data_IF_923896629759
#
_entry.id   IF_923896629759
#
_cell.length_a   1.000
_cell.length_b   1.000
_cell.length_c   1.000
_cell.angle_alpha   90.00
_cell.angle_beta   90.00
_cell.angle_gamma   90.00
#
_symmetry.space_group_name_H-M   'P 1'
#
loop_
_entity.id
_entity.type
_entity.pdbx_description
1 polymer ?
#
# COMPACT_ATOMS: atom_id res chain seq x y z
N UNK A 1 -1.72 9.63 -8.61
CA UNK A 1 -1.30 9.19 -7.58
C UNK A 1 0.47 8.88 -7.46
N UNK A 2 1.00 8.46 -8.47
CA UNK A 2 2.25 8.30 -7.78
C UNK A 2 3.13 9.91 -7.45
N UNK A 3 2.58 10.66 -8.17
CA UNK A 3 3.25 11.78 -7.66
C UNK A 3 2.82 12.46 -6.31
N UNK A 4 1.37 12.16 -6.23
CA UNK A 4 1.22 12.36 -3.90
C UNK A 4 2.17 11.55 -3.09
N UNK A 5 2.43 10.48 -3.78
CA UNK A 5 2.99 9.14 -3.30
C UNK A 5 4.67 10.51 -2.73
N UNK A 6 5.41 10.68 -3.47
CA UNK A 6 6.23 11.73 -3.50
C UNK A 6 6.41 12.61 -3.03
N UNK A 7 5.56 13.65 -3.15
CA UNK A 7 5.34 14.74 -2.05
C UNK A 7 5.11 14.59 -0.56
N UNK A 8 4.58 13.09 -0.46
CA UNK A 8 4.13 12.23 0.74
C UNK A 8 5.66 11.46 0.90
N UNK A 9 7.02 11.46 0.23
CA UNK A 9 8.53 11.21 0.47
C UNK A 9 8.80 9.80 0.08
N UNK A 10 7.73 9.59 -0.37
CA UNK A 10 8.73 8.60 -1.73
C UNK A 10 9.66 8.89 -2.55
N UNK A 11 10.72 8.53 -2.28
CA UNK A 11 12.39 8.76 -2.74
C UNK A 11 12.06 8.30 -4.46
N UNK A 12 11.15 6.75 -4.66
CA UNK A 12 11.22 6.09 -5.80
C UNK A 12 9.72 5.88 -6.13
N UNK A 13 8.93 6.53 -7.26
CA UNK A 13 7.63 5.72 -7.89
C UNK A 13 7.88 5.39 -9.33
N UNK A 14 7.59 4.14 -9.13
CA UNK A 14 6.87 3.82 -10.81
C UNK A 14 5.97 3.09 -10.76
N UNK A 15 5.28 3.66 -12.53
CA UNK A 15 4.34 2.96 -13.24
C UNK A 15 4.63 1.46 -13.47
N UNK A 16 3.99 0.72 -13.17
CA UNK A 16 3.76 -0.43 -13.34
C UNK A 16 3.36 -1.04 -14.95
N UNK A 17 2.77 0.00 -15.93
CA UNK A 17 2.36 0.16 -17.25
C UNK A 17 3.55 0.19 -17.94
N UNK A 18 3.59 -0.72 -19.19
CA UNK A 18 4.83 -0.14 -19.74
C UNK A 18 6.55 -1.06 -19.11
N UNK A 19 6.41 -1.49 -18.35
CA UNK A 19 7.41 -2.49 -17.12
C UNK A 19 7.43 -3.58 -17.95
N UNK A 20 8.46 -3.93 -18.61
CA UNK A 20 8.02 -5.51 -19.01
C UNK A 20 8.73 -6.49 -17.83
N UNK A 21 9.81 -5.64 -16.78
CA UNK A 21 10.55 -6.64 -16.08
C UNK A 21 10.46 -5.88 -14.93
N UNK A 22 9.55 -5.58 -14.09
CA UNK A 22 9.46 -4.89 -12.68
C UNK A 22 9.75 -5.49 -11.86
N UNK A 23 10.35 -6.78 -11.43
CA UNK A 23 11.37 -7.66 -11.03
C UNK A 23 12.45 -7.16 -11.22
N UNK A 24 13.39 -6.65 -12.28
CA UNK A 24 14.83 -6.44 -12.26
C UNK A 24 14.80 -5.49 -11.99
N UNK A 25 13.76 -4.43 -12.16
CA UNK A 25 14.30 -2.93 -12.18
C UNK A 25 14.20 -2.69 -10.81
N UNK A 26 13.42 -3.31 -9.63
CA UNK A 26 13.12 -2.87 -8.06
C UNK A 26 14.53 -3.98 -7.88
N UNK A 27 14.99 -4.89 -8.26
CA UNK A 27 16.15 -5.31 -7.95
C UNK A 27 17.04 -4.53 -7.85
N UNK A 28 17.50 -4.03 -9.16
CA UNK A 28 18.57 -2.93 -9.48
C UNK A 28 18.30 -1.18 -8.74
N UNK A 29 17.34 -0.85 -8.60
CA UNK A 29 17.18 -0.38 -7.97
C UNK A 29 17.90 0.06 -6.10
N UNK A 30 17.14 -1.35 -5.80
CA UNK A 30 17.33 -1.89 -3.82
C UNK A 30 18.72 -2.72 -4.02
N UNK A 31 19.37 -3.18 -5.01
CA UNK A 31 20.62 -3.85 -5.19
C UNK A 31 20.44 -5.05 -4.38
N UNK A 32 19.08 -5.65 -4.89
CA UNK A 32 19.22 -7.26 -4.66
C UNK A 32 17.72 -7.28 -4.28
N UNK A 33 16.73 -6.56 -4.24
CA UNK A 33 15.28 -6.88 -3.58
C UNK A 33 14.83 -5.77 -2.43
N UNK A 34 13.75 -5.94 -2.19
CA UNK A 34 12.93 -5.36 -1.04
C UNK A 34 13.14 -6.29 0.55
N UNK A 35 13.73 -5.62 1.79
CA UNK A 35 13.75 -6.01 3.07
C UNK A 35 12.11 -5.86 3.19
N UNK A 36 11.43 -4.97 3.50
CA UNK A 36 9.85 -4.72 3.32
C UNK A 36 9.08 -5.11 2.53
N UNK A 37 8.05 -5.64 1.93
CA UNK A 37 6.90 -5.29 1.08
C UNK A 37 6.05 -4.95 1.92
N UNK A 38 4.89 -3.45 1.23
CA UNK A 38 3.76 -4.08 2.18
C UNK A 38 2.39 -3.99 0.98
N UNK A 39 1.76 -4.87 0.81
CA UNK A 39 0.62 -4.93 -0.36
C UNK A 39 -0.67 -4.50 0.08
N UNK A 40 -1.42 -3.78 -0.21
CA UNK A 40 -2.15 -2.92 -0.06
C UNK A 40 -3.43 -2.36 -0.87
N UNK A 41 -3.25 -3.81 -1.91
CA UNK A 41 -4.38 -3.68 -2.83
C UNK A 41 -5.70 -5.13 -2.64
N UNK A 42 -4.67 -6.20 -2.61
CA UNK A 42 -5.62 -7.15 -2.26
C UNK A 42 -5.78 -8.17 -2.94
N UNK A 43 -4.89 -7.78 -4.30
CA UNK A 43 -4.97 -8.68 -5.88
C UNK A 43 -3.94 -9.63 -5.82
N UNK A 44 -4.17 -11.02 -5.85
CA UNK A 44 -3.73 -12.25 -6.05
C UNK A 44 -1.88 -11.91 -6.82
N UNK A 45 -2.36 -11.06 -7.80
CA UNK A 45 -1.24 -10.80 -9.01
C UNK A 45 -0.01 -9.83 -7.96
N UNK A 46 -0.82 -9.04 -7.51
CA UNK A 46 0.15 -7.60 -7.04
C UNK A 46 0.84 -8.36 -5.18
N UNK A 47 0.29 -9.30 -4.63
CA UNK A 47 0.41 -10.55 -3.55
C UNK A 47 2.14 -10.72 -4.14
N UNK A 48 1.78 -12.40 -5.15
CA UNK A 48 2.54 -12.58 -5.75
C UNK A 48 3.93 -11.90 -6.32
N UNK A 49 3.05 -11.08 -7.05
CA UNK A 49 4.52 -9.88 -6.90
C UNK A 49 5.44 -9.68 -5.84
N UNK A 50 4.91 -8.79 -4.94
CA UNK A 50 5.52 -8.26 -3.23
C UNK A 50 6.35 -9.33 -3.30
N UNK A 51 5.77 -10.76 -3.37
CA UNK A 51 6.24 -11.91 -2.51
C UNK A 51 8.15 -12.03 -3.54
N UNK A 52 7.88 -11.92 -4.69
CA UNK A 52 8.38 -11.94 -5.81
C UNK A 52 9.61 -11.54 -5.56
N UNK A 53 9.73 -10.18 -4.75
CA UNK A 53 10.26 -8.76 -4.72
C UNK A 53 11.26 -8.94 -3.73
N UNK A 54 11.18 -9.64 -2.64
CA UNK A 54 11.69 -9.68 -1.24
C UNK A 54 13.37 -10.35 -1.76
N UNK A 55 13.89 -9.63 -1.26
CA UNK A 55 15.74 -10.33 -0.63
C UNK A 55 15.83 -11.78 0.47
N UNK A 56 16.65 -12.03 0.48
CA UNK A 56 16.67 -12.94 1.77
C UNK A 56 16.63 -12.17 3.06
N UNK A 57 15.69 -12.86 4.32
CA UNK A 57 15.28 -12.55 4.88
C UNK A 57 14.40 -11.33 5.57
N UNK A 58 13.91 -11.34 3.80
CA UNK A 58 12.87 -9.78 3.84
C UNK A 58 11.12 -10.86 4.35
N UNK A 59 10.37 -9.62 4.27
CA UNK A 59 9.29 -9.35 4.79
C UNK A 59 7.77 -9.15 3.75
N UNK A 60 7.00 -9.96 3.50
CA UNK A 60 5.86 -9.33 2.98
C UNK A 60 5.02 -9.20 4.23
N UNK A 61 4.04 -7.75 4.23
CA UNK A 61 3.07 -7.77 5.08
C UNK A 61 1.84 -7.14 4.11
N UNK A 62 0.71 -8.21 4.29
CA UNK A 62 -0.23 -7.98 3.73
C UNK A 62 -1.04 -7.30 4.12
N UNK A 63 -2.16 -6.04 3.92
CA UNK A 63 -3.16 -5.13 4.18
C UNK A 63 -4.34 -5.28 3.79
N UNK A 64 -4.29 -5.33 2.22
CA UNK A 64 -5.28 -5.78 1.08
C UNK A 64 -5.85 -6.58 1.53
N UNK A 65 -7.17 -6.60 0.95
CA UNK A 65 -8.05 -7.30 1.20
C UNK A 65 -7.98 -8.58 -0.01
N UNK A 66 -8.42 -9.62 -0.12
CA UNK A 66 -8.66 -10.63 -1.29
C UNK A 66 -9.47 -11.62 -1.32
N UNK A 67 -10.27 -11.73 -1.76
CA UNK A 67 -11.22 -12.94 -1.67
C UNK A 67 -10.92 -14.02 -2.58
N UNK A 68 -9.88 -13.67 -3.67
CA UNK A 68 -9.25 -15.06 -4.18
C UNK A 68 -7.76 -15.66 -3.55
N UNK A 69 -7.52 -16.62 -3.71
CA UNK A 69 -6.10 -17.15 -3.46
C UNK A 69 -5.03 -16.66 -3.89
N UNK A 70 -4.24 -16.55 -3.43
CA UNK A 70 -2.60 -16.28 -3.52
C UNK A 70 -1.61 -17.12 -3.59
N UNK A 71 -0.61 -17.61 -4.51
CA UNK A 71 0.25 -18.75 -4.85
C UNK A 71 1.36 -18.44 -4.13
N UNK A 72 1.46 -19.02 -2.80
CA UNK A 72 3.51 -18.71 -2.11
C UNK A 72 3.68 -19.80 -2.77
N UNK A 73 5.31 -19.43 -3.05
CA UNK A 73 6.47 -20.86 -3.49
C UNK A 73 6.77 -20.87 -1.90
N UNK A 74 6.04 -21.78 -1.49
CA UNK A 74 6.89 -22.23 0.22
C UNK A 74 8.22 -22.72 0.17
N UNK A 75 8.34 -23.22 -1.03
CA UNK A 75 10.05 -23.80 -1.07
C UNK A 75 10.94 -22.39 -1.28
N UNK A 76 10.50 -21.42 -1.54
CA UNK A 76 11.11 -20.32 -1.76
C UNK A 76 11.27 -19.22 -0.06
N UNK A 77 10.03 -19.39 -0.14
CA UNK A 77 9.84 -19.13 1.94
C UNK A 77 10.68 -19.53 3.06
N UNK A 78 10.70 -20.93 2.99
CA UNK A 78 12.23 -21.47 3.64
C UNK A 78 13.54 -21.43 3.24
N UNK A 79 13.88 -21.34 2.24
CA UNK A 79 15.14 -21.65 1.45
C UNK A 79 15.61 -19.97 2.02
N UNK A 80 14.83 -19.18 1.72
CA UNK A 80 15.44 -17.36 1.66
C UNK A 80 14.89 -17.00 3.05
N UNK A 81 14.40 -17.71 4.17
CA UNK A 81 13.68 -17.26 5.38
C UNK A 81 12.98 -16.10 5.16
N UNK A 82 11.92 -16.22 4.97
CA UNK A 82 10.95 -14.88 4.08
C UNK A 82 9.98 -15.09 5.58
N UNK A 83 9.19 -14.06 5.56
CA UNK A 83 8.30 -14.18 6.64
C UNK A 83 6.70 -13.56 5.61
N UNK A 84 5.94 -13.78 5.85
CA UNK A 84 4.53 -13.56 5.07
C UNK A 84 3.77 -13.55 6.39
N UNK A 85 3.13 -12.19 7.04
CA UNK A 85 2.04 -12.09 7.67
C UNK A 85 1.08 -10.99 7.68
N UNK A 86 0.38 -10.88 7.69
CA UNK A 86 -1.34 -10.28 7.58
C UNK A 86 -1.22 -9.38 8.71
N UNK A 87 -2.05 -8.05 8.12
CA UNK A 87 -2.12 -7.16 9.10
C UNK A 87 -4.03 -6.76 8.95
N UNK A 88 -4.53 -6.34 9.90
CA UNK A 88 -6.10 -6.02 10.09
C UNK A 88 -6.27 -4.72 10.85
N UNK A 89 -6.15 -3.76 9.87
CA UNK A 89 -6.77 -2.90 11.16
C UNK A 89 -5.68 -2.27 12.16
N UNK A 90 -5.89 -1.18 12.95
CA UNK A 90 -5.48 -0.36 14.06
C UNK A 90 -5.89 -0.97 15.28
N UNK A 91 -5.47 -1.38 16.25
CA UNK A 91 -6.18 -1.55 17.92
C UNK A 91 -6.58 0.05 18.26
N UNK A 92 -7.23 0.15 19.27
CA UNK A 92 -7.61 1.25 19.94
C UNK A 92 -6.39 2.26 20.70
N UNK A 93 -5.30 1.26 20.58
CA UNK A 93 -4.16 1.57 21.36
C UNK A 93 -3.15 2.26 20.75
N UNK A 94 -3.29 2.58 19.42
CA UNK A 94 -2.50 2.61 18.35
C UNK A 94 -2.61 4.16 17.89
N UNK A 95 -3.85 4.72 17.94
CA UNK A 95 -4.58 5.62 17.53
C UNK A 95 -3.85 6.97 18.17
N UNK A 96 -3.71 6.84 19.59
CA UNK A 96 -2.80 8.21 20.75
C UNK A 96 -1.72 8.59 19.95
N UNK A 97 -0.95 7.32 19.55
CA UNK A 97 0.18 7.52 19.17
C UNK A 97 0.59 8.05 17.19
N UNK A 98 -0.53 7.49 16.74
CA UNK A 98 -0.65 8.24 15.88
C UNK A 98 -1.36 9.68 15.57
N UNK A 99 -2.49 10.16 16.43
CA UNK A 99 -2.76 11.31 16.29
C UNK A 99 -1.83 12.26 16.65
N UNK A 100 -1.07 11.78 17.75
CA UNK A 100 0.42 12.56 17.85
C UNK A 100 1.62 12.88 17.02
N UNK A 101 1.77 11.48 15.83
CA UNK A 101 2.43 11.87 14.90
C UNK A 101 2.23 13.02 13.99
N UNK A 102 0.57 13.39 13.62
CA UNK A 102 -0.12 13.88 13.20
C UNK A 102 -0.18 15.41 13.41
N UNK A 103 -0.23 15.06 14.92
CA UNK A 103 0.05 17.07 15.34
C UNK A 103 1.58 17.42 15.11
N UNK A 104 2.50 16.67 15.12
CA UNK A 104 3.62 17.05 15.14
C UNK A 104 4.17 17.72 13.82
N UNK A 105 2.93 17.39 12.80
CA UNK A 105 3.85 17.31 11.22
C UNK A 105 4.32 15.88 11.00
N UNK A 106 4.74 14.82 11.48
CA UNK A 106 5.51 13.87 11.27
C UNK A 106 4.90 13.02 10.02
N UNK A 107 3.52 12.98 10.26
CA UNK A 107 2.71 12.26 9.40
C UNK A 107 1.79 13.24 8.52
N UNK A 108 1.55 13.62 7.09
CA UNK A 108 0.70 14.60 6.90
C UNK A 108 -0.59 13.97 5.97
N UNK A 109 -1.29 14.35 6.37
CA UNK A 109 -2.92 13.73 5.91
C UNK A 109 -3.45 14.60 4.74
N UNK A 110 -3.61 15.89 5.19
CA UNK A 110 -3.82 16.95 4.13
C UNK A 110 -3.52 16.48 2.59
N UNK A 111 -2.36 16.23 2.37
CA UNK A 111 -2.48 15.65 0.44
C UNK A 111 -3.34 14.49 0.20
N UNK A 112 -3.54 13.70 1.06
CA UNK A 112 -4.25 12.44 0.24
C UNK A 112 -6.10 13.03 0.81
N UNK A 113 -6.65 14.20 1.10
CA UNK A 113 -8.03 14.35 1.22
C UNK A 113 -8.28 15.26 -0.10
N UNK A 114 -8.71 14.53 -1.14
CA UNK A 114 -9.55 14.69 -2.79
C UNK A 114 -10.48 16.26 -2.15
N UNK A 115 -11.36 15.70 -1.15
CA UNK A 115 -12.33 17.01 -0.82
C UNK A 115 -13.15 16.51 0.34
N UNK A 116 -14.13 17.69 0.81
CA UNK A 116 -14.89 17.13 1.90
C UNK A 116 -16.37 17.47 1.12
N UNK A 117 -17.19 16.35 0.82
CA UNK A 117 -18.99 16.64 0.79
C UNK A 117 -19.95 16.29 2.02
N UNK A 118 -20.67 17.04 1.52
CA UNK A 118 -21.91 17.15 3.00
C UNK A 118 -22.19 15.49 2.81
N UNK A 119 -23.19 14.87 4.31
CA UNK A 119 -24.43 13.89 4.19
C UNK A 119 -24.89 13.65 3.31
N UNK A 120 -25.59 14.75 2.68
CA UNK A 120 -26.84 14.87 1.51
C UNK A 120 -26.41 14.43 -0.15
N UNK A 121 -24.99 14.37 -0.31
CA UNK A 121 -23.96 14.21 -1.27
C UNK A 121 -23.55 12.65 -1.57
N UNK A 122 -23.95 11.93 -0.51
CA UNK A 122 -23.14 10.64 -0.19
C UNK A 122 -22.96 9.70 -1.44
N UNK A 123 -24.28 9.99 -2.60
CA UNK A 123 -24.46 9.39 -3.48
C UNK A 123 -23.22 9.15 -5.05
N UNK A 124 -23.28 10.66 -4.61
CA UNK A 124 -22.22 10.98 -5.73
C UNK A 124 -20.57 10.87 -5.14
N UNK A 125 -20.52 10.35 -3.96
CA UNK A 125 -19.40 10.45 -3.31
C UNK A 125 -19.11 9.13 -3.21
N UNK A 126 -19.72 8.50 -3.99
CA UNK A 126 -19.78 6.42 -4.12
C UNK A 126 -19.60 6.11 -5.47
N UNK A 127 -20.34 7.66 -6.22
CA UNK A 127 -20.00 7.34 -7.87
C UNK A 127 -18.85 7.99 -7.81
N UNK A 128 -18.12 9.01 -7.72
CA UNK A 128 -16.74 9.19 -7.60
C UNK A 128 -15.87 7.84 -6.99
N UNK A 129 -16.02 7.30 -6.20
CA UNK A 129 -15.17 6.45 -5.29
C UNK A 129 -15.21 5.15 -7.35
N UNK A 130 -16.38 4.74 -7.31
CA UNK A 130 -16.33 3.70 -8.67
C UNK A 130 -15.71 4.75 -9.31
N UNK A 131 -16.04 5.34 -10.28
CA UNK A 131 -14.86 6.08 -11.45
C UNK A 131 -13.68 6.13 -10.88
N UNK A 132 -13.34 5.96 -9.61
CA UNK A 132 -11.54 6.11 -8.90
C UNK A 132 -10.94 7.77 -8.88
N UNK A 133 -12.29 8.11 -8.80
CA UNK A 133 -11.92 9.94 -8.48
C UNK A 133 -11.37 10.12 -7.04
N UNK A 134 -10.25 11.07 -7.17
CA UNK A 134 -9.53 11.25 -5.49
C UNK A 134 -8.78 9.81 -5.14
N UNK A 135 -8.63 10.02 -4.24
CA UNK A 135 -7.97 9.44 -3.09
C UNK A 135 -8.39 9.21 -1.72
N UNK A 136 -9.07 10.04 -1.58
CA UNK A 136 -9.78 9.53 0.23
C UNK A 136 -10.78 11.17 -0.04
N UNK A 137 -12.13 10.78 0.67
CA UNK A 137 -13.00 11.68 0.64
C UNK A 137 -13.58 11.69 2.01
N UNK A 138 -13.91 12.61 2.26
CA UNK A 138 -14.49 13.23 3.44
C UNK A 138 -15.74 13.78 3.89
N UNK A 139 -16.66 13.05 4.51
CA UNK A 139 -17.95 13.26 4.73
C UNK A 139 -18.19 14.30 5.70
N UNK A 140 -18.94 14.79 5.55
CA UNK A 140 -19.20 16.08 7.03
C UNK A 140 -20.59 15.82 6.88
N UNK A 141 -20.96 16.21 8.25
CA UNK A 141 -22.45 15.71 8.81
C UNK A 141 -23.00 16.96 8.25
#
# INVERSE_FOLDING_TARGET
RLEIARTLGAEETINPEGVERLDKHVRKLTGGGVDVAFEAIGQPKTIEMAFALLRKGGRLCVIGFSHEPATIPVGKLMFFELELVGSLGCGGGDYPEIVELVRQGKLQLDPVVSGTIPLEEIEEGFDRLRRGEGVRWVVAP
#
